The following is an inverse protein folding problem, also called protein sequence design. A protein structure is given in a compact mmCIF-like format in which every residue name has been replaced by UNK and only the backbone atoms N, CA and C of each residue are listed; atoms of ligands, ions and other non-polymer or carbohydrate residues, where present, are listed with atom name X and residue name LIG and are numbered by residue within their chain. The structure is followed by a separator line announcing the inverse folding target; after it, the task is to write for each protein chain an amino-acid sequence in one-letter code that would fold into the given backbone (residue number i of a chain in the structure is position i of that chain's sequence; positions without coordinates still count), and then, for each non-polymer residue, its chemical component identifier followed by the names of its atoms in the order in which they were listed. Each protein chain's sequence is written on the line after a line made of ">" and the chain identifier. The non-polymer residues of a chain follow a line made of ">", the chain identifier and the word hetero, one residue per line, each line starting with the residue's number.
data_IF_310397302580
#
_entry.id   IF_310397302580
#
_cell.length_a   1.000
_cell.length_b   1.000
_cell.length_c   1.000
_cell.angle_alpha   90.00
_cell.angle_beta   90.00
_cell.angle_gamma   90.00
#
_symmetry.space_group_name_H-M   'P 1'
#
loop_
_entity.id
_entity.type
_entity.pdbx_description
1 polymer ?
#
# COMPACT_ATOMS: atom_id res chain seq x y z
N UNK A 1 2.72 28.25 4.27
CA UNK A 1 1.54 28.13 3.00
C UNK A 1 2.03 28.95 2.18
N UNK A 2 3.00 28.65 1.28
CA UNK A 2 3.24 28.63 -0.36
C UNK A 2 2.45 27.27 -1.00
N UNK A 3 1.42 27.81 -1.44
CA UNK A 3 1.06 27.00 -3.02
C UNK A 3 1.60 27.23 -4.19
N UNK A 4 2.65 26.09 -4.40
CA UNK A 4 3.40 25.87 -5.61
C UNK A 4 2.27 25.74 -6.64
N UNK A 5 1.84 26.61 -7.30
CA UNK A 5 0.93 26.19 -8.19
C UNK A 5 1.66 26.20 -9.83
N UNK A 6 2.44 24.85 -9.53
CA UNK A 6 2.75 24.71 -11.47
C UNK A 6 2.10 24.74 -12.48
N UNK A 7 2.04 25.87 -13.07
CA UNK A 7 1.08 26.34 -14.68
C UNK A 7 2.41 25.90 -15.66
N UNK A 8 1.78 25.20 -16.33
CA UNK A 8 2.69 24.88 -17.76
C UNK A 8 1.55 25.94 -18.93
N UNK A 9 2.04 26.79 -19.34
CA UNK A 9 1.87 27.19 -20.77
C UNK A 9 2.65 26.88 -21.79
N UNK A 10 2.01 26.29 -22.63
CA UNK A 10 2.48 25.88 -24.30
C UNK A 10 2.06 26.99 -25.03
N UNK A 11 3.11 28.21 -25.60
CA UNK A 11 2.89 28.97 -26.32
C UNK A 11 2.54 28.24 -27.82
N UNK A 12 1.87 28.82 -28.93
CA UNK A 12 2.16 28.56 -30.57
C UNK A 12 3.26 29.33 -30.76
N UNK A 13 3.92 28.74 -31.64
CA UNK A 13 5.04 28.89 -32.26
C UNK A 13 4.77 29.81 -32.88
N UNK A 14 3.60 30.20 -33.95
CA UNK A 14 3.04 31.09 -35.14
C UNK A 14 2.72 32.20 -34.42
N UNK A 15 2.99 32.51 -33.26
CA UNK A 15 2.15 33.87 -32.49
C UNK A 15 3.18 34.23 -31.35
N UNK A 16 4.66 33.71 -31.42
CA UNK A 16 5.80 34.19 -31.05
C UNK A 16 6.84 34.39 -32.26
N UNK A 17 7.06 35.14 -32.37
CA UNK A 17 8.27 35.99 -33.32
C UNK A 17 9.68 35.48 -32.90
N UNK A 18 10.27 34.88 -32.23
CA UNK A 18 11.85 34.69 -31.69
C UNK A 18 11.71 35.01 -30.46
N UNK A 19 12.13 33.57 -30.10
CA UNK A 19 12.50 33.30 -28.75
C UNK A 19 14.51 34.02 -28.46
N UNK A 20 14.40 34.72 -27.63
CA UNK A 20 15.97 35.60 -27.80
C UNK A 20 16.62 34.37 -27.09
N UNK A 21 16.60 33.39 -26.90
CA UNK A 21 17.44 32.98 -25.59
C UNK A 21 17.54 31.34 -26.84
N UNK A 22 16.93 30.92 -27.85
CA UNK A 22 17.48 29.68 -28.60
C UNK A 22 18.69 29.59 -29.42
N UNK A 23 19.30 28.94 -28.74
CA UNK A 23 21.01 28.85 -29.26
C UNK A 23 21.67 27.76 -29.78
N UNK A 24 20.51 26.81 -29.67
CA UNK A 24 20.59 25.43 -30.24
C UNK A 24 20.75 25.09 -31.51
N UNK A 25 22.38 25.36 -32.27
CA UNK A 25 22.80 24.65 -33.18
C UNK A 25 22.89 23.04 -33.47
N UNK A 26 22.27 22.17 -32.28
CA UNK A 26 22.43 20.92 -32.79
C UNK A 26 21.18 20.20 -32.11
N UNK A 27 20.11 20.80 -33.05
CA UNK A 27 18.85 20.15 -32.73
C UNK A 27 18.60 19.48 -31.42
N UNK A 28 18.24 19.36 -30.42
CA UNK A 28 16.86 18.63 -30.45
C UNK A 28 15.57 19.48 -30.84
N UNK A 29 15.17 20.05 -32.51
CA UNK A 29 14.25 20.30 -32.61
C UNK A 29 13.16 18.97 -33.21
N UNK A 30 12.47 19.00 -32.31
CA UNK A 30 10.95 17.76 -32.67
C UNK A 30 11.38 17.12 -31.55
N UNK A 31 10.92 16.63 -30.11
CA UNK A 31 10.84 15.85 -29.94
C UNK A 31 9.43 14.99 -30.49
N UNK A 32 9.62 14.69 -31.07
CA UNK A 32 8.24 13.60 -32.25
C UNK A 32 7.57 12.61 -31.36
N UNK A 33 7.99 12.32 -29.95
CA UNK A 33 7.75 11.24 -29.07
C UNK A 33 6.63 12.00 -28.23
N UNK A 34 6.55 12.63 -28.26
CA UNK A 34 5.38 13.13 -27.15
C UNK A 34 3.96 13.63 -27.87
N UNK A 35 3.29 11.99 -28.06
CA UNK A 35 1.95 12.02 -28.21
C UNK A 35 1.39 12.38 -26.79
N UNK A 36 0.82 13.49 -26.61
CA UNK A 36 -0.51 13.20 -25.36
C UNK A 36 -1.57 12.58 -26.18
N UNK A 37 -1.40 11.29 -26.12
CA UNK A 37 -2.99 10.32 -26.47
C UNK A 37 -3.79 10.94 -25.78
N UNK A 38 -4.85 11.78 -26.33
CA UNK A 38 -6.16 12.43 -25.54
C UNK A 38 -5.88 13.31 -24.74
N UNK A 39 -6.84 13.84 -24.27
CA UNK A 39 -7.23 15.03 -23.40
C UNK A 39 -6.95 14.06 -22.14
N UNK A 40 -6.07 14.33 -21.17
CA UNK A 40 -5.90 13.29 -20.23
C UNK A 40 -7.28 14.08 -19.09
N UNK A 41 -8.65 13.38 -19.55
CA UNK A 41 -9.94 13.58 -18.95
C UNK A 41 -9.98 13.48 -17.55
N UNK A 42 -9.52 14.07 -16.62
CA UNK A 42 -9.80 13.76 -14.79
C UNK A 42 -11.85 12.60 -14.85
N UNK A 43 -11.54 11.44 -14.81
CA UNK A 43 -12.82 11.10 -14.28
C UNK A 43 -13.55 11.26 -12.89
N UNK A 44 -14.65 11.31 -13.08
CA UNK A 44 -15.16 12.16 -11.65
C UNK A 44 -15.36 10.77 -10.56
N UNK A 45 -15.51 11.34 -9.45
CA UNK A 45 -15.92 9.70 -8.90
C UNK A 45 -17.51 9.87 -8.43
N UNK A 46 -18.14 9.43 -8.58
CA UNK A 46 -19.64 9.86 -8.77
C UNK A 46 -20.35 8.39 -8.17
N UNK A 47 -19.50 6.87 -8.42
CA UNK A 47 -19.94 5.74 -8.14
C UNK A 47 -19.53 5.76 -6.66
N UNK A 48 -20.35 5.08 -5.82
CA UNK A 48 -19.60 4.71 -4.46
C UNK A 48 -19.26 3.53 -4.46
N UNK A 49 -18.02 3.63 -3.81
CA UNK A 49 -17.09 2.20 -3.61
C UNK A 49 -16.60 2.00 -2.08
N UNK A 50 -16.81 0.78 -1.27
CA UNK A 50 -16.53 0.33 -0.17
C UNK A 50 -15.96 -1.19 0.38
N UNK A 51 -14.96 -0.77 0.94
CA UNK A 51 -13.60 -1.90 1.42
C UNK A 51 -14.00 -1.99 2.77
N UNK A 52 -14.35 -2.95 3.32
CA UNK A 52 -14.46 -3.74 4.63
C UNK A 52 -14.01 -4.76 5.27
N UNK A 53 -13.20 -4.64 6.07
CA UNK A 53 -12.51 -6.31 6.75
C UNK A 53 -14.18 -6.81 7.25
N UNK A 54 -14.16 -7.98 6.83
CA UNK A 54 -15.44 -8.42 7.38
C UNK A 54 -14.66 -9.78 8.01
N UNK A 55 -14.47 -9.88 9.48
CA UNK A 55 -14.42 -11.19 9.72
C UNK A 55 -15.10 -11.32 10.52
N UNK A 56 -15.95 -12.50 10.92
CA UNK A 56 -16.65 -12.69 12.14
C UNK A 56 -15.53 -12.82 13.73
N UNK A 57 -14.88 -12.08 13.81
CA UNK A 57 -14.14 -11.62 14.81
C UNK A 57 -14.71 -10.26 15.46
N UNK A 58 -15.80 -10.75 16.68
CA UNK A 58 -16.58 -9.49 17.19
C UNK A 58 -15.74 -8.45 18.03
N UNK A 59 -14.50 -8.49 17.89
CA UNK A 59 -13.58 -8.02 18.61
C UNK A 59 -12.83 -6.55 17.98
N UNK A 60 -13.17 -6.69 16.05
CA UNK A 60 -12.20 -6.35 15.26
C UNK A 60 -10.95 -6.38 15.78
N UNK A 61 -10.43 -7.32 16.18
CA UNK A 61 -8.99 -7.17 16.75
C UNK A 61 -8.08 -7.52 15.76
N UNK A 62 -6.99 -6.95 15.69
CA UNK A 62 -5.32 -7.11 15.12
C UNK A 62 -5.27 -8.56 14.28
N UNK A 63 -4.59 -8.91 13.14
CA UNK A 63 -4.17 -9.33 12.43
C UNK A 63 -3.11 -10.65 12.55
N UNK A 64 -3.14 -11.50 12.58
CA UNK A 64 -1.39 -12.41 12.91
C UNK A 64 -1.36 -13.26 11.26
N UNK A 65 0.26 -12.67 10.58
CA UNK A 65 0.46 -14.59 10.23
C UNK A 65 -0.44 -15.56 10.32
N UNK A 66 -0.64 -16.03 9.17
CA UNK A 66 -1.12 -17.21 9.55
C UNK A 66 -0.09 -18.12 9.67
N UNK A 67 -0.28 -18.71 10.68
CA UNK A 67 0.42 -20.33 11.68
C UNK A 67 0.29 -21.39 11.06
N UNK A 68 1.23 -22.63 10.97
CA UNK A 68 0.48 -24.01 10.47
C UNK A 68 -0.68 -23.96 10.89
N UNK A 69 -1.24 -25.32 10.56
CA UNK A 69 -2.82 -26.00 10.83
C UNK A 69 -2.40 -26.38 12.33
N UNK A 70 -1.04 -27.31 12.53
CA UNK A 70 -0.65 -27.53 14.21
C UNK A 70 -0.11 -26.45 14.91
N UNK A 71 0.12 -25.39 14.49
CA UNK A 71 0.27 -23.92 15.26
C UNK A 71 -0.89 -23.29 15.92
N UNK A 72 -1.84 -23.28 14.96
CA UNK A 72 -2.98 -22.62 15.61
C UNK A 72 -3.77 -23.61 16.13
N UNK A 73 -3.54 -24.83 15.72
CA UNK A 73 -4.35 -25.70 17.24
C UNK A 73 -3.73 -25.55 18.37
N UNK A 74 -2.13 -25.70 18.83
CA UNK A 74 -1.55 -25.67 20.20
C UNK A 74 -1.50 -24.28 20.58
N UNK A 75 -1.85 -23.12 19.71
CA UNK A 75 -1.70 -21.70 20.51
C UNK A 75 -3.70 -21.37 20.97
N UNK A 76 -4.57 -22.38 19.93
CA UNK A 76 -6.12 -21.98 20.46
C UNK A 76 -6.55 -20.75 19.80
N UNK A 77 -5.36 -20.46 18.36
CA UNK A 77 -6.21 -19.29 17.87
C UNK A 77 -6.90 -19.43 16.39
N UNK A 78 -7.78 -18.81 16.31
CA UNK A 78 -8.61 -18.95 14.57
C UNK A 78 -7.44 -19.32 13.51
N UNK A 79 -8.10 -19.94 12.30
CA UNK A 79 -7.26 -19.42 11.11
C UNK A 79 -7.48 -17.93 10.67
N UNK A 80 -6.24 -17.46 10.75
CA UNK A 80 -6.48 -15.49 10.73
C UNK A 80 -6.17 -14.84 9.39
N UNK A 81 -7.64 -15.60 8.56
CA UNK A 81 -8.40 -15.08 7.14
C UNK A 81 -8.47 -13.65 7.51
N UNK A 82 -8.27 -13.00 6.62
CA UNK A 82 -8.87 -11.68 6.50
C UNK A 82 -10.13 -11.73 5.03
N UNK A 83 -11.33 -11.42 5.64
CA UNK A 83 -12.22 -11.28 4.24
C UNK A 83 -12.80 -9.86 3.74
N UNK A 84 -12.18 -9.57 2.82
CA UNK A 84 -12.84 -8.11 2.64
C UNK A 84 -14.38 -7.83 1.76
N UNK A 85 -15.24 -7.02 2.22
CA UNK A 85 -16.10 -7.27 1.52
C UNK A 85 -16.43 -5.86 0.44
N UNK A 86 -16.33 -5.71 -0.76
CA UNK A 86 -16.18 -4.68 -1.92
C UNK A 86 -17.84 -4.36 -2.26
N UNK A 87 -18.13 -3.49 -2.16
CA UNK A 87 -19.56 -2.89 -2.72
C UNK A 87 -19.53 -2.26 -3.72
N UNK A 88 -20.04 -1.86 -4.71
CA UNK A 88 -20.39 -0.85 -5.22
C UNK A 88 -21.87 -0.27 -5.34
N UNK A 89 -22.27 0.97 -5.71
CA UNK A 89 -23.22 1.34 -6.29
C UNK A 89 -23.35 2.52 -7.42
N UNK A 90 -24.06 2.26 -7.94
CA UNK A 90 -23.82 3.18 -9.39
C UNK A 90 -24.42 4.61 -9.08
N UNK A 91 -24.78 5.24 -8.14
CA UNK A 91 -25.65 6.26 -7.24
C UNK A 91 -26.10 7.24 -8.36
N UNK A 92 -26.94 7.04 -9.25
CA UNK A 92 -27.86 7.22 -9.60
C UNK A 92 -27.45 7.67 -11.58
N UNK A 93 -25.89 6.69 -11.57
CA UNK A 93 -25.24 6.93 -13.04
C UNK A 93 -24.98 5.53 -13.76
N UNK A 94 -25.57 5.75 -15.01
CA UNK A 94 -25.35 4.68 -15.74
C UNK A 94 -24.06 4.87 -16.63
N UNK A 95 -23.08 3.95 -17.12
CA UNK A 95 -21.96 3.78 -17.81
C UNK A 95 -21.60 2.19 -18.03
N UNK A 96 -20.75 2.51 -19.37
CA UNK A 96 -19.84 1.14 -19.32
C UNK A 96 -18.33 0.54 -19.42
N UNK A 97 -18.28 -0.55 -19.54
CA UNK A 97 -17.13 -1.03 -19.16
C UNK A 97 -16.76 -0.72 -17.72
N UNK A 98 -17.81 -0.80 -17.23
CA UNK A 98 -17.55 -1.10 -15.38
C UNK A 98 -15.71 -2.02 -15.18
N UNK A 99 -15.48 -2.05 -14.35
CA UNK A 99 -14.34 -2.53 -13.89
C UNK A 99 -13.93 -2.36 -12.50
N UNK A 100 -13.89 -3.47 -11.32
CA UNK A 100 -13.55 -3.36 -10.36
C UNK A 100 -12.07 -4.10 -10.37
N UNK A 101 -10.94 -3.79 -9.75
CA UNK A 101 -9.61 -4.16 -9.69
C UNK A 101 -8.98 -3.73 -7.67
N UNK A 102 -8.91 -5.11 -7.44
CA UNK A 102 -8.24 -5.10 -5.91
C UNK A 102 -6.82 -5.25 -6.11
N UNK A 103 -6.32 -4.70 -5.34
CA UNK A 103 -4.68 -4.58 -5.57
C UNK A 103 -3.94 -5.13 -4.24
N UNK A 104 -4.04 -6.06 -3.95
CA UNK A 104 -3.29 -7.57 -2.94
C UNK A 104 -2.39 -6.99 -2.05
N UNK A 105 -1.92 -6.32 -1.35
CA UNK A 105 -0.96 -6.05 -0.49
C UNK A 105 -0.13 -7.07 0.04
N UNK A 106 1.24 -6.88 -0.10
CA UNK A 106 2.56 -7.93 0.19
C UNK A 106 2.10 -8.92 1.23
N UNK A 107 1.75 -8.40 2.16
CA UNK A 107 1.39 -8.79 3.22
C UNK A 107 -0.05 -10.42 3.00
N UNK A 108 -0.71 -10.00 2.29
CA UNK A 108 -1.88 -11.15 1.59
C UNK A 108 -1.41 -11.64 0.89
N UNK A 109 -2.12 -13.20 0.95
CA UNK A 109 -1.77 -14.07 -0.23
C UNK A 109 -3.45 -14.73 -0.41
N UNK A 110 -3.98 -14.19 -2.00
CA UNK A 110 -4.97 -14.84 -2.43
C UNK A 110 -5.41 -16.21 -2.34
N UNK A 111 -6.55 -16.51 -1.76
CA UNK A 111 -7.18 -17.69 -1.68
C UNK A 111 -8.50 -17.68 -2.44
N UNK A 112 -9.37 -16.97 -2.16
CA UNK A 112 -10.50 -17.43 -2.54
C UNK A 112 -11.09 -15.65 -2.95
N UNK A 113 -12.44 -15.96 -3.77
CA UNK A 113 -13.26 -14.62 -3.62
C UNK A 113 -14.31 -14.97 -4.82
N UNK A 114 -15.25 -14.03 -4.80
CA UNK A 114 -16.75 -14.36 -5.50
C UNK A 114 -16.37 -15.32 -6.85
N UNK A 115 -16.77 -15.83 -7.70
CA UNK A 115 -16.82 -16.66 -8.50
C UNK A 115 -16.60 -15.77 -9.89
N UNK A 116 -16.88 -14.99 -9.71
CA UNK A 116 -16.55 -14.32 -11.17
C UNK A 116 -15.06 -13.07 -10.78
N UNK A 117 -14.30 -13.39 -9.68
CA UNK A 117 -13.15 -12.62 -9.08
C UNK A 117 -11.90 -13.10 -10.34
N UNK A 118 -11.14 -12.60 -10.87
CA UNK A 118 -10.32 -13.07 -11.35
C UNK A 118 -9.09 -12.79 -11.19
N UNK A 119 -8.23 -13.81 -10.26
CA UNK A 119 -6.86 -13.34 -9.49
C UNK A 119 -5.87 -13.54 -10.32
N UNK A 120 -5.37 -12.29 -10.48
CA UNK A 120 -3.83 -12.67 -11.66
C UNK A 120 -2.57 -12.45 -10.25
N UNK A 121 -2.00 -13.60 -9.93
CA UNK A 121 -0.59 -13.22 -9.19
C UNK A 121 1.00 -12.63 -9.69
N UNK A 122 0.55 -12.18 -10.72
CA UNK A 122 1.81 -11.22 -11.19
C UNK A 122 2.00 -10.04 -10.72
N UNK A 123 0.15 -9.72 -11.20
CA UNK A 123 0.09 -8.26 -10.32
C UNK A 123 -0.12 -7.97 -9.27
N UNK A 124 -0.56 -9.06 -8.47
CA UNK A 124 -1.71 -9.44 -7.27
C UNK A 124 -2.56 -8.84 -7.16
N UNK A 125 -3.43 -8.82 -8.58
CA UNK A 125 -4.81 -8.16 -8.50
C UNK A 125 -6.00 -9.18 -8.57
N UNK A 126 -7.04 -8.82 -7.97
CA UNK A 126 -8.34 -9.75 -8.65
C UNK A 126 -9.27 -8.56 -9.13
N UNK A 127 -9.63 -8.86 -10.18
CA UNK A 127 -10.20 -8.11 -11.23
C UNK A 127 -12.08 -8.94 -10.92
N UNK A 128 -12.62 -7.98 -11.15
CA UNK A 128 -14.39 -8.07 -11.75
C UNK A 128 -14.28 -7.34 -12.77
N UNK A 129 -14.98 -7.63 -13.96
CA UNK A 129 -15.48 -7.28 -15.62
C UNK A 129 -17.00 -7.09 -15.05
N UNK A 130 -17.54 -5.83 -14.68
CA UNK A 130 -18.85 -5.91 -14.28
C UNK A 130 -19.70 -5.49 -15.69
N UNK A 131 -18.64 -4.24 -17.00
CA UNK A 131 -19.47 -4.34 -18.16
C UNK A 131 -20.44 -3.18 -17.90
N UNK A 132 -21.80 -3.02 -18.42
CA UNK A 132 -22.53 -2.37 -18.27
C UNK A 132 -23.51 -1.75 -17.20
N UNK A 133 -23.65 -0.90 -16.48
CA UNK A 133 -24.26 -0.72 -15.17
C UNK A 133 -25.11 0.65 -15.62
N UNK A 134 -26.14 0.08 -15.28
CA UNK A 134 -27.54 0.81 -15.06
C UNK A 134 -27.31 1.49 -13.62
N UNK A 135 -28.34 3.26 -13.90
CA UNK A 135 -28.25 3.92 -12.77
C UNK A 135 -28.15 3.19 -11.06
N UNK A 136 -29.52 2.08 -11.24
CA UNK A 136 -29.78 1.93 -9.87
C UNK A 136 -28.73 0.62 -9.71
N UNK A 137 -27.68 0.29 -10.33
CA UNK A 137 -27.40 -1.28 -10.41
C UNK A 137 -26.30 -0.84 -9.33
N UNK A 138 -26.23 -2.08 -8.16
CA UNK A 138 -25.50 -1.95 -7.14
C UNK A 138 -25.13 -3.61 -6.89
N UNK A 139 -23.69 -3.56 -6.45
CA UNK A 139 -23.40 -5.24 -5.83
C UNK A 139 -22.43 -5.63 -5.14
N UNK A 140 -22.57 -6.51 -4.65
CA UNK A 140 -21.52 -6.63 -3.40
C UNK A 140 -20.52 -7.98 -3.47
N UNK A 141 -18.73 -7.78 -3.91
CA UNK A 141 -18.25 -8.94 -4.08
C UNK A 141 -17.29 -9.48 -2.80
N UNK A 142 -16.56 -10.15 -2.13
CA UNK A 142 -15.61 -11.02 -1.62
C UNK A 142 -14.17 -11.33 -1.75
N UNK A 143 -13.70 -10.90 -1.24
CA UNK A 143 -11.95 -11.82 -1.08
C UNK A 143 -11.77 -12.35 0.27
N UNK A 144 -11.26 -13.08 -0.11
CA UNK A 144 -11.05 -14.29 1.05
C UNK A 144 -9.06 -14.49 0.97
N UNK A 145 -8.34 -13.99 2.06
CA UNK A 145 -7.11 -13.72 1.92
C UNK A 145 -6.29 -14.31 3.22
N UNK A 146 -5.16 -15.00 3.10
CA UNK A 146 -4.26 -15.50 4.24
C UNK A 146 -3.03 -14.37 4.41
N UNK A 147 -3.51 -13.63 6.15
CA UNK A 147 -2.11 -13.03 6.49
C UNK A 147 -0.67 -14.00 6.15
N UNK A 148 0.50 -13.56 5.42
CA UNK A 148 1.53 -13.54 5.60
C UNK A 148 2.61 -12.77 6.54
N UNK A 149 4.09 -13.46 6.94
CA UNK A 149 5.03 -12.69 7.44
C UNK A 149 5.45 -11.36 6.98
N UNK A 150 5.08 -10.79 6.07
CA UNK A 150 5.02 -9.44 5.15
C UNK A 150 4.26 -8.60 6.05
N UNK A 151 3.39 -9.17 6.96
CA UNK A 151 2.59 -8.01 7.86
C UNK A 151 3.56 -8.05 9.01
N UNK A 152 3.88 -6.56 9.15
CA UNK A 152 4.79 -6.51 10.37
C UNK A 152 4.28 -6.31 11.55
N UNK A 153 4.99 -6.66 12.82
CA UNK A 153 3.93 -6.57 14.28
C UNK A 153 3.75 -5.22 14.50
N UNK A 154 2.37 -5.05 14.78
CA UNK A 154 2.17 -3.73 15.43
C UNK A 154 1.96 -2.39 14.45
N UNK A 155 2.28 -2.50 12.91
CA UNK A 155 2.20 -1.85 11.81
C UNK A 155 0.48 -2.48 11.26
N UNK A 156 0.66 -1.74 10.10
CA UNK A 156 -0.81 -1.94 9.34
C UNK A 156 -0.57 -2.58 8.01
N UNK A 157 -1.84 -3.13 7.65
CA UNK A 157 -2.23 -3.79 6.29
C UNK A 157 -3.02 -2.74 5.71
N UNK A 158 -2.19 -2.29 4.12
CA UNK A 158 -3.24 -1.18 3.66
C UNK A 158 -3.67 -1.86 2.21
N UNK A 159 -5.24 -2.16 2.89
CA UNK A 159 -6.06 -2.72 1.19
C UNK A 159 -6.22 -1.69 0.30
N UNK A 160 -6.11 -1.92 -0.97
CA UNK A 160 -6.29 -0.67 -2.46
C UNK A 160 -7.07 -1.47 -3.00
N UNK A 161 -8.42 -0.74 -3.28
CA UNK A 161 -9.75 -1.32 -4.53
C UNK A 161 -10.07 -0.13 -5.11
N UNK A 162 -10.58 0.07 -6.66
CA UNK A 162 -10.79 0.96 -7.63
C UNK A 162 -11.40 0.33 -8.22
N UNK A 163 -12.64 1.05 -8.77
CA UNK A 163 -13.76 1.13 -9.73
C UNK A 163 -13.73 1.74 -11.08
N UNK A 164 -13.12 1.42 -11.99
CA UNK A 164 -13.30 2.42 -13.31
C UNK A 164 -14.40 1.99 -14.08
N UNK A 165 -14.82 3.18 -14.78
CA UNK A 165 -15.77 2.76 -16.16
C UNK A 165 -15.14 3.78 -16.95
N UNK A 166 -16.05 3.78 -18.48
CA UNK A 166 -15.74 4.89 -19.25
C UNK A 166 -15.33 6.37 -19.24
N UNK A 167 -16.52 6.86 -18.19
CA UNK A 167 -16.40 7.94 -17.63
C UNK A 167 -16.24 8.12 -16.10
N UNK A 168 -16.40 7.14 -15.31
CA UNK A 168 -16.15 7.54 -13.99
C UNK A 168 -15.15 6.30 -12.83
N UNK A 169 -14.30 7.01 -12.35
CA UNK A 169 -13.22 6.21 -11.52
C UNK A 169 -13.26 6.57 -10.19
N UNK A 170 -12.91 5.65 -9.12
CA UNK A 170 -13.16 5.95 -7.59
C UNK A 170 -12.26 4.91 -7.03
N UNK A 171 -11.95 5.06 -5.76
CA UNK A 171 -10.97 4.52 -5.09
C UNK A 171 -11.37 4.93 -3.64
N UNK A 172 -10.59 3.15 -3.29
CA UNK A 172 -11.28 3.21 -2.05
C UNK A 172 -9.58 2.53 -0.72
N UNK A 173 -9.57 2.35 0.05
CA UNK A 173 -8.25 1.68 1.04
C UNK A 173 -9.21 1.69 2.51
N UNK A 174 -8.80 0.39 2.60
CA UNK A 174 -9.11 -0.72 4.21
C UNK A 174 -7.64 -0.97 4.98
N UNK A 175 -7.66 0.15 6.36
CA UNK A 175 -6.33 -0.34 7.18
C UNK A 175 -6.72 -1.41 7.86
N UNK A 176 -6.27 -2.54 8.05
CA UNK A 176 -6.02 -3.52 9.85
C UNK A 176 -4.95 -3.74 10.38
N UNK A 177 -5.20 -3.15 11.42
CA UNK A 177 -3.94 -3.35 12.12
C UNK A 177 -3.49 -4.98 12.24
N UNK A 178 -1.87 -4.85 12.32
CA UNK A 178 -1.44 -6.05 12.69
C UNK A 178 -0.84 -6.44 13.92
N UNK A 179 -1.48 -7.63 14.71
CA UNK A 179 -0.95 -8.10 15.83
C UNK A 179 0.72 -8.28 16.25
N UNK A 180 1.28 -7.88 17.62
CA UNK A 180 2.30 -7.56 18.54
C UNK A 180 3.12 -9.06 18.46
N UNK A 181 2.84 -10.14 17.38
CA UNK A 181 3.42 -11.40 17.51
C UNK A 181 5.07 -11.62 17.38
N UNK A 182 5.50 -12.40 17.49
CA UNK A 182 7.11 -12.26 17.67
C UNK A 182 7.73 -12.30 18.58
N UNK A 183 8.89 -11.95 19.67
CA UNK A 183 9.25 -12.30 20.27
C UNK A 183 9.75 -10.50 21.46
N UNK A 184 10.17 -10.66 22.95
CA UNK A 184 10.45 -9.50 23.16
C UNK A 184 11.90 -8.85 22.16
N UNK A 185 12.19 -9.58 21.85
CA UNK A 185 13.66 -8.31 21.03
C UNK A 185 12.99 -8.25 19.68
N UNK A 186 13.40 -7.03 19.53
CA UNK A 186 13.25 -6.77 18.09
C UNK A 186 14.44 -6.47 16.95
N UNK A 187 15.14 -7.21 16.05
CA UNK A 187 15.98 -7.03 15.33
C UNK A 187 15.89 -6.32 14.69
N UNK A 188 16.99 -5.62 14.15
CA UNK A 188 17.41 -4.84 13.03
C UNK A 188 18.88 -4.59 12.49
N UNK A 189 18.82 -4.67 11.03
CA UNK A 189 20.24 -4.77 10.08
C UNK A 189 19.68 -4.33 8.78
N UNK A 190 20.67 -2.96 8.42
CA UNK A 190 20.31 -1.98 7.75
C UNK A 190 20.38 -2.91 6.54
N UNK A 191 21.56 -3.76 6.31
CA UNK A 191 22.13 -5.00 4.69
C UNK A 191 21.38 -6.66 5.37
N UNK A 192 20.13 -6.88 5.80
CA UNK A 192 19.05 -7.35 6.14
C UNK A 192 18.03 -7.66 4.70
N UNK A 193 19.16 -7.73 3.36
CA UNK A 193 18.27 -8.10 2.24
C UNK A 193 18.30 -9.07 1.24
N UNK A 194 18.04 -10.32 2.10
CA UNK A 194 17.42 -11.57 1.65
C UNK A 194 16.65 -11.74 0.89
N UNK A 195 15.82 -12.28 -0.52
CA UNK A 195 14.51 -12.37 -1.17
C UNK A 195 13.76 -12.62 -0.63
N UNK A 196 14.26 -13.90 0.40
CA UNK A 196 13.49 -14.80 1.36
C UNK A 196 12.83 -14.28 3.11
N UNK A 197 13.54 -12.89 3.44
CA UNK A 197 13.62 -12.39 4.22
C UNK A 197 12.11 -11.14 4.45
N UNK A 198 11.39 -11.47 5.31
CA UNK A 198 10.55 -10.89 5.63
C UNK A 198 10.20 -9.49 6.29
N UNK A 199 11.54 -9.02 6.54
CA UNK A 199 11.71 -7.72 7.26
C UNK A 199 11.09 -7.58 8.07
N UNK A 200 10.42 -8.24 9.40
CA UNK A 200 8.92 -8.14 10.22
C UNK A 200 9.86 -8.09 11.64
N UNK A 201 11.20 -7.85 11.90
CA UNK A 201 12.48 -7.20 13.06
C UNK A 201 12.04 -8.94 14.01
N UNK A 202 11.37 -10.10 13.48
CA UNK A 202 11.18 -10.88 14.89
C UNK A 202 12.60 -11.98 14.86
N UNK A 203 13.44 -11.94 14.24
CA UNK A 203 15.24 -12.84 14.18
C UNK A 203 15.85 -11.73 13.54
N UNK A 204 17.30 -12.00 13.38
CA UNK A 204 18.43 -11.29 12.94
C UNK A 204 18.03 -11.62 11.12
N UNK A 205 17.92 -12.65 10.57
CA UNK A 205 17.30 -13.27 9.52
C UNK A 205 16.15 -11.90 8.76
N UNK A 206 15.19 -11.87 9.67
CA UNK A 206 13.89 -11.10 9.13
C UNK A 206 13.83 -9.51 10.47
N UNK A 207 15.24 -9.00 10.03
CA UNK A 207 15.36 -8.16 10.68
C UNK A 207 14.75 -6.59 9.77
N UNK A 208 13.96 -6.01 11.03
CA UNK A 208 13.98 -4.34 10.30
C UNK A 208 15.00 -4.13 9.50
N UNK A 209 15.12 -3.44 7.96
CA UNK A 209 16.06 -2.58 7.55
C UNK A 209 16.13 -1.32 7.93
N UNK A 210 14.88 -0.81 8.56
CA UNK A 210 14.50 0.77 8.96
C UNK A 210 14.79 0.37 11.01
N UNK A 211 15.50 1.47 11.33
CA UNK A 211 15.55 1.73 12.50
C UNK A 211 13.75 2.33 13.00
N UNK A 212 13.38 2.78 12.15
CA UNK A 212 12.27 3.67 12.43
C UNK A 212 10.63 2.63 12.78
N UNK A 213 11.15 1.37 11.76
CA UNK A 213 10.32 0.41 11.56
C UNK A 213 10.14 0.16 13.59
N UNK A 214 11.35 -0.25 13.97
CA UNK A 214 11.54 -1.06 15.24
C UNK A 214 11.01 -0.07 16.23
N UNK A 215 11.49 0.98 15.88
CA UNK A 215 10.50 1.99 17.05
C UNK A 215 8.86 2.35 17.17
N UNK A 216 8.63 2.13 15.87
CA UNK A 216 7.45 2.39 15.56
C UNK A 216 6.33 0.74 16.30
N UNK A 217 7.29 -0.45 16.12
CA UNK A 217 7.05 -1.87 16.49
C UNK A 217 7.24 -2.07 18.17
N UNK A 218 7.98 -1.12 18.55
CA UNK A 218 8.17 -1.16 20.07
C UNK A 218 7.26 -0.58 21.03
N UNK A 219 6.72 1.00 20.02
CA UNK A 219 6.05 1.57 20.68
C UNK A 219 4.37 1.04 21.05
N UNK A 220 4.26 0.31 19.64
CA UNK A 220 2.81 -0.05 19.90
C UNK A 220 2.73 -1.91 20.26
N UNK A 221 3.53 -2.53 20.21
CA UNK A 221 3.99 -3.84 21.00
C UNK A 221 4.08 -3.72 22.28
N UNK A 222 4.28 -2.50 22.79
CA UNK A 222 5.18 -2.47 24.04
C UNK A 222 6.56 -3.57 24.39
N UNK A 223 7.23 -3.07 23.13
CA UNK A 223 8.94 -4.03 23.76
C UNK A 223 9.63 -3.30 24.12
N UNK A 224 10.34 -3.81 24.96
CA UNK A 224 11.54 -3.14 25.60
C UNK A 224 12.86 -3.40 25.04
N UNK A 225 13.02 -3.88 23.74
CA UNK A 225 14.76 -4.59 23.72
C UNK A 225 14.56 -4.28 22.12
N UNK A 226 15.79 -3.56 21.66
CA UNK A 226 15.59 -3.29 19.90
C UNK A 226 17.69 -3.88 20.17
N UNK A 227 17.98 -4.36 18.96
CA UNK A 227 19.30 -4.73 18.72
C UNK A 227 19.51 -4.34 17.69
N UNK A 228 20.72 -3.82 17.42
CA UNK A 228 20.61 -3.34 16.54
C UNK A 228 22.35 -3.87 15.46
N UNK A 229 22.36 -4.17 14.62
CA UNK A 229 23.39 -4.34 13.93
C UNK A 229 24.66 -3.49 13.25
N UNK A 230 25.89 -3.55 13.38
CA UNK A 230 26.41 -2.83 12.70
C UNK A 230 25.89 -1.77 11.13
N UNK A 231 26.70 -0.63 11.30
CA UNK A 231 25.42 0.05 10.17
C UNK A 231 24.83 1.49 10.52
N UNK A 232 25.15 2.29 9.64
CA UNK A 232 24.45 3.80 9.46
C UNK A 232 22.90 4.14 9.48
N UNK A 233 22.23 3.72 10.18
CA UNK A 233 20.88 4.25 10.59
C UNK A 233 20.46 6.01 10.36
N UNK A 234 19.72 5.65 9.54
CA UNK A 234 18.78 7.37 9.46
C UNK A 234 17.56 7.33 9.81
N UNK A 235 17.06 8.44 10.54
CA UNK A 235 15.78 8.65 11.15
C UNK A 235 14.75 8.89 9.91
N UNK A 236 15.62 9.38 8.90
CA UNK A 236 14.30 9.64 7.43
C UNK A 236 14.73 9.00 6.25
N UNK A 237 14.16 8.79 4.69
CA UNK A 237 15.02 8.83 3.87
C UNK A 237 15.77 10.07 3.74
N UNK A 238 17.08 9.82 3.24
CA UNK A 238 18.07 10.99 3.19
C UNK A 238 17.31 11.92 1.71
N UNK A 239 16.58 11.15 1.05
CA UNK A 239 15.86 12.11 -0.36
C UNK A 239 14.36 13.40 0.50
N UNK A 240 14.20 12.92 1.39
CA UNK A 240 13.32 13.91 2.18
C UNK A 240 13.68 14.80 2.56
N UNK A 241 13.34 16.37 1.69
CA UNK A 241 13.59 17.62 2.20
C UNK A 241 13.20 18.69 3.22
N UNK A 242 12.57 17.14 3.95
CA UNK A 242 12.41 17.70 5.60
C UNK A 242 13.11 16.99 6.41
N UNK A 243 14.38 16.50 5.87
CA UNK A 243 14.78 15.41 6.68
C UNK A 243 15.54 15.96 7.52
N UNK A 244 15.91 17.38 7.97
CA UNK A 244 16.96 18.21 8.71
C UNK A 244 16.27 18.43 10.20
N UNK A 245 14.91 18.15 10.57
CA UNK A 245 14.25 18.64 11.90
C UNK A 245 14.08 17.17 12.33
N UNK A 246 14.23 15.53 11.24
CA UNK A 246 13.65 14.35 11.64
C UNK A 246 14.53 13.69 12.59
N UNK A 247 14.49 12.84 13.90
CA UNK A 247 15.38 13.02 15.03
C UNK A 247 14.62 10.93 14.85
N UNK A 248 16.11 10.07 15.36
CA UNK A 248 14.87 9.10 16.29
C UNK A 248 14.22 9.98 17.59
N UNK A 249 13.34 9.35 18.21
CA UNK A 249 12.78 9.47 19.23
C UNK A 249 12.81 7.95 19.91
N UNK A 250 13.67 8.76 21.23
CA UNK A 250 13.92 7.04 22.04
C UNK A 250 12.48 7.07 23.06
N UNK A 251 11.85 6.14 23.52
CA UNK A 251 11.15 5.56 23.72
C UNK A 251 11.54 5.24 25.09
N UNK A 252 10.61 5.61 26.04
CA UNK A 252 11.36 5.54 27.50
C UNK A 252 10.89 3.84 28.12
N UNK A 253 11.27 3.31 28.64
CA UNK A 253 11.60 1.53 29.26
C UNK A 253 12.28 0.72 28.02
N UNK A 254 12.41 1.38 27.08
CA UNK A 254 13.31 0.41 25.83
C UNK A 254 14.62 0.93 25.95
N UNK A 255 15.09 -0.48 26.24
CA UNK A 255 16.56 -0.40 25.53
C UNK A 255 16.80 -0.58 24.47
N UNK A 256 18.12 0.28 23.62
CA UNK A 256 18.68 0.13 22.44
C UNK A 256 19.98 -0.76 22.30
N UNK A 257 20.22 -2.06 22.26
CA UNK A 257 21.79 -2.31 22.10
C UNK A 257 22.04 -2.69 20.66
N UNK A 258 23.75 -1.95 20.40
CA UNK A 258 24.00 -1.64 19.63
C UNK A 258 25.74 -2.43 19.47
N UNK A 259 26.13 -2.62 18.50
CA UNK A 259 27.51 -3.85 17.76
C UNK A 259 27.30 -5.08 18.02
N UNK A 260 26.18 -5.46 17.43
CA UNK A 260 26.22 -6.51 16.75
C UNK A 260 27.17 -6.89 15.40
#
# INVERSE_FOLDING_TARGET
>A
ITTYNNHIEVHNRATWESDPCDTETQGISSPADIVLAGDVGYKPSFLLLTLVKDNNDPNDECVSPLISEEQHEWLGTPYNWLYYEIEYDANGHADTNVKITDYLPKECDYYSSTSDGNYNSADRTVTWDIGDISASDSNTFWIQVAVNYYAKPGHKIRNYCEIESDNYFMFTTNDVNVCCYGRNIIYVDEDANDPNSYNNGTSWFNAYRDLQDAFHTARNCGRNQIWVAEGTYNPTNINDTSARSISFELLDGIAVYGGF
#
